data_IF_585479865527
#
_entry.id   IF_585479865527
#
_cell.length_a   1.000
_cell.length_b   1.000
_cell.length_c   1.000
_cell.angle_alpha   90.00
_cell.angle_beta   90.00
_cell.angle_gamma   90.00
#
_symmetry.space_group_name_H-M   'P 1'
#
loop_
_entity.id
_entity.type
_entity.pdbx_description
1 polymer ?
#
# COMPACT_ATOMS: atom_id res chain seq x y z
N UNK A 1 7.25 -27.41 4.30
CA UNK A 1 5.93 -27.00 3.54
C UNK A 1 5.76 -25.91 4.55
N UNK A 2 6.12 -24.67 4.54
CA UNK A 2 5.26 -23.64 5.22
C UNK A 2 3.86 -24.15 4.88
N UNK A 3 2.84 -24.51 6.38
CA UNK A 3 1.57 -24.91 6.70
C UNK A 3 0.76 -22.94 5.53
N UNK A 4 -0.31 -23.71 5.13
CA UNK A 4 -1.42 -22.35 4.98
C UNK A 4 -1.83 -21.06 5.83
N UNK A 5 -1.57 -21.44 7.37
CA UNK A 5 -1.62 -20.22 8.25
C UNK A 5 -0.19 -19.20 7.88
N UNK A 6 1.27 -20.11 7.99
CA UNK A 6 2.29 -19.73 7.76
C UNK A 6 2.56 -18.54 6.22
N UNK A 7 2.03 -19.41 5.37
CA UNK A 7 1.99 -18.10 4.28
C UNK A 7 0.86 -16.92 4.40
N UNK A 8 -0.08 -16.98 4.81
CA UNK A 8 -0.68 -15.70 5.03
C UNK A 8 -0.45 -15.25 5.62
N UNK A 9 0.20 -15.47 6.69
CA UNK A 9 1.10 -14.45 7.80
C UNK A 9 2.44 -13.56 6.60
N UNK A 10 3.12 -14.54 5.95
CA UNK A 10 3.94 -14.17 5.37
C UNK A 10 3.56 -12.84 4.13
N UNK A 11 2.32 -13.45 3.52
CA UNK A 11 1.52 -12.38 2.68
C UNK A 11 0.96 -11.07 3.61
N UNK A 12 0.97 -10.86 4.94
CA UNK A 12 -0.07 -10.07 5.89
C UNK A 12 1.24 -9.28 6.03
N UNK A 13 2.35 -9.54 6.42
CA UNK A 13 3.96 -8.85 6.61
C UNK A 13 3.85 -8.02 5.20
N UNK A 14 3.90 -8.88 4.01
CA UNK A 14 4.58 -7.91 3.20
C UNK A 14 3.83 -6.53 2.94
N UNK A 15 1.99 -6.86 3.19
CA UNK A 15 1.04 -5.51 2.91
C UNK A 15 1.43 -4.79 4.13
N UNK A 16 2.12 -5.20 5.28
CA UNK A 16 2.06 -3.92 6.35
C UNK A 16 3.40 -3.66 6.00
N UNK A 17 4.73 -4.02 5.71
CA UNK A 17 5.90 -3.07 5.25
C UNK A 17 5.42 -2.24 4.22
N UNK A 18 4.06 -2.80 3.34
CA UNK A 18 4.01 -1.86 2.30
C UNK A 18 3.16 -0.43 2.83
N UNK A 19 2.15 -1.03 3.74
CA UNK A 19 1.43 0.16 4.94
C UNK A 19 2.08 1.14 5.40
N UNK A 20 3.24 0.39 6.26
CA UNK A 20 4.53 1.39 7.02
C UNK A 20 4.89 2.14 5.77
N UNK A 21 5.49 2.38 4.59
CA UNK A 21 6.54 3.08 3.51
C UNK A 21 4.92 3.80 3.24
N UNK A 22 3.31 3.36 2.75
CA UNK A 22 2.19 4.38 2.78
C UNK A 22 2.30 5.75 3.74
N UNK A 23 2.34 5.17 5.30
CA UNK A 23 1.95 6.27 5.87
C UNK A 23 3.41 7.12 6.09
N UNK A 24 4.41 6.47 5.88
CA UNK A 24 5.37 7.74 6.16
C UNK A 24 5.71 8.22 4.60
N UNK A 25 5.43 7.84 3.09
CA UNK A 25 5.22 8.65 1.97
C UNK A 25 4.24 9.41 2.28
N UNK A 26 3.25 9.26 2.38
CA UNK A 26 1.68 10.37 2.44
C UNK A 26 2.20 11.50 3.54
N UNK A 27 2.93 10.87 4.36
CA UNK A 27 3.35 12.32 5.39
C UNK A 27 4.38 13.18 4.63
N UNK A 28 5.39 13.06 3.25
CA UNK A 28 6.49 13.71 2.58
C UNK A 28 5.55 14.33 1.38
N UNK A 29 4.56 13.45 1.45
CA UNK A 29 3.68 14.29 -0.11
C UNK A 29 2.78 15.23 0.30
N UNK A 30 2.26 14.90 1.49
CA UNK A 30 1.47 15.80 2.04
C UNK A 30 1.89 17.24 2.35
N UNK A 31 2.99 17.50 3.01
CA UNK A 31 3.64 18.44 2.97
C UNK A 31 3.98 19.27 1.95
N UNK A 32 3.95 18.78 0.67
CA UNK A 32 4.17 19.58 -0.42
C UNK A 32 3.28 19.73 -1.56
N UNK A 33 1.82 19.33 -0.55
CA UNK A 33 0.28 19.50 -1.15
C UNK A 33 -0.52 20.52 -0.82
N UNK A 34 -1.28 21.57 -1.17
CA UNK A 34 -2.19 22.30 -0.51
C UNK A 34 -3.56 21.96 -1.02
N UNK A 35 -4.63 23.09 -1.04
CA UNK A 35 -5.74 22.78 -0.82
C UNK A 35 -6.41 21.36 -0.89
N UNK A 36 -7.35 21.22 -2.16
CA UNK A 36 -8.02 19.56 -1.90
C UNK A 36 -7.42 18.53 -2.16
N UNK A 37 -6.24 18.95 -2.90
CA UNK A 37 -4.74 17.57 -3.05
C UNK A 37 -4.48 17.29 -1.83
N UNK A 38 -3.91 18.68 -0.42
CA UNK A 38 -3.78 17.91 0.87
C UNK A 38 -4.40 17.49 1.82
N UNK A 39 -5.85 17.65 1.57
CA UNK A 39 -6.91 17.36 2.16
C UNK A 39 -7.17 15.49 1.86
N UNK A 40 -6.86 15.86 0.86
CA UNK A 40 -7.45 13.77 -0.17
C UNK A 40 -5.62 13.01 0.75
N UNK A 41 -4.66 14.13 0.04
CA UNK A 41 -3.27 12.99 0.71
C UNK A 41 -3.62 12.86 2.42
N UNK A 42 -3.98 13.79 3.08
CA UNK A 42 -4.58 13.78 4.58
C UNK A 42 -5.47 12.77 4.83
N UNK A 43 -6.36 12.55 4.51
CA UNK A 43 -7.72 11.22 4.17
C UNK A 43 -6.65 9.86 3.99
N UNK A 44 -5.84 10.23 2.82
CA UNK A 44 -5.24 8.65 2.33
C UNK A 44 -4.31 8.48 3.42
N UNK A 45 -3.51 9.21 3.72
CA UNK A 45 -2.64 9.06 5.42
C UNK A 45 -3.22 8.33 6.78
N UNK A 46 -4.78 8.73 6.54
CA UNK A 46 -5.49 8.13 7.32
C UNK A 46 -5.82 6.96 7.26
N UNK A 47 -6.10 6.44 5.44
CA UNK A 47 -6.70 5.33 5.77
C UNK A 47 -5.47 4.32 5.72
N UNK A 48 -4.42 4.93 5.53
CA UNK A 48 -3.46 3.75 5.58
C UNK A 48 -3.47 3.61 7.03
N UNK A 49 -2.95 4.32 8.25
CA UNK A 49 -3.19 4.14 9.40
C UNK A 49 -3.94 3.13 9.54
N UNK A 50 -5.21 3.04 9.42
CA UNK A 50 -6.08 2.14 9.71
C UNK A 50 -5.87 1.31 9.03
N UNK A 51 -5.65 0.94 8.07
CA UNK A 51 -5.07 -0.17 7.21
C UNK A 51 -3.97 -1.26 7.80
N UNK A 52 -3.16 -0.07 8.09
CA UNK A 52 -1.83 -0.78 9.34
C UNK A 52 -2.39 -1.38 10.42
N UNK A 53 -2.80 -0.66 11.58
CA UNK A 53 -3.47 -1.30 12.23
C UNK A 53 -4.23 -2.87 12.48
N UNK A 54 -5.19 -3.13 11.35
CA UNK A 54 -5.93 -3.90 10.79
C UNK A 54 -4.72 -4.77 10.52
N UNK A 55 -4.03 -5.05 9.38
CA UNK A 55 -2.92 -6.07 9.04
C UNK A 55 -2.10 -6.42 9.97
N UNK A 56 -1.49 -5.31 11.08
CA UNK A 56 -0.71 -6.09 12.15
C UNK A 56 -1.90 -6.69 13.40
N UNK A 57 -2.78 -6.35 13.27
CA UNK A 57 -4.12 -7.61 14.00
C UNK A 57 -4.18 -8.73 13.55
N UNK A 58 -4.44 -8.84 12.20
CA UNK A 58 -4.53 -9.83 11.50
C UNK A 58 -3.16 -10.88 11.37
N UNK A 59 -2.05 -10.39 11.85
CA UNK A 59 -0.91 -10.91 12.14
C UNK A 59 -0.65 -11.60 12.92
N UNK A 60 -1.43 -10.80 14.20
CA UNK A 60 -1.08 -11.20 15.99
C UNK A 60 -1.85 -12.37 15.87
N UNK A 61 -3.67 -12.30 15.41
CA UNK A 61 -4.47 -13.03 15.44
C UNK A 61 -3.96 -14.65 14.47
N UNK A 62 -3.11 -14.88 13.76
CA UNK A 62 -2.13 -15.64 13.39
C UNK A 62 -1.08 -15.97 13.97
N UNK A 63 -0.77 -15.47 15.41
CA UNK A 63 0.16 -16.03 15.66
C UNK A 63 1.68 -15.12 15.41
N UNK A 64 1.93 -14.52 14.48
CA UNK A 64 2.41 -13.63 14.22
C UNK A 64 3.25 -12.77 14.93
N UNK A 65 4.83 -12.18 14.59
CA UNK A 65 4.82 -10.38 14.87
C UNK A 65 4.51 -9.55 14.16
N UNK A 66 4.03 -8.36 14.11
CA UNK A 66 3.96 -7.41 13.41
C UNK A 66 5.29 -6.76 13.10
N UNK A 67 5.93 -7.00 11.53
CA UNK A 67 7.08 -6.24 11.26
C UNK A 67 7.39 -4.35 11.76
N UNK A 68 8.18 -4.04 12.57
CA UNK A 68 7.78 -2.80 13.04
C UNK A 68 8.32 -1.82 12.04
N UNK A 69 7.65 -1.03 11.48
CA UNK A 69 8.01 0.36 10.97
C UNK A 69 9.58 0.78 10.91
N UNK A 70 10.17 1.23 9.98
CA UNK A 70 11.49 1.98 9.61
C UNK A 70 11.39 2.99 10.32
N UNK A 71 12.52 3.86 11.04
CA UNK A 71 12.55 5.10 11.51
C UNK A 71 12.48 5.68 10.37
N UNK A 72 13.10 5.55 9.17
CA UNK A 72 12.73 6.42 7.89
C UNK A 72 13.13 5.52 6.87
N UNK A 73 12.29 6.09 5.42
CA UNK A 73 11.64 5.60 4.21
C UNK A 73 12.67 6.45 3.17
N UNK A 74 13.28 6.21 1.80
CA UNK A 74 13.76 7.22 1.32
C UNK A 74 12.80 6.67 -0.34
N UNK A 75 12.48 7.97 -0.77
CA UNK A 75 11.63 7.95 -1.88
C UNK A 75 13.04 7.60 -3.20
N UNK A 76 12.10 7.03 -3.92
CA UNK A 76 13.53 7.06 -5.02
C UNK A 76 13.63 7.92 -6.10
N UNK A 77 13.47 9.15 -5.26
CA UNK A 77 13.29 10.67 -6.25
C UNK A 77 12.77 11.62 -5.12
N UNK A 78 13.71 13.33 -5.41
CA UNK A 78 13.21 13.93 -4.49
C UNK A 78 11.90 14.70 -4.76
N UNK A 79 11.07 14.63 -3.53
CA UNK A 79 10.04 15.59 -3.20
C UNK A 79 10.26 16.80 -2.83
N UNK A 80 9.54 17.64 -3.67
CA UNK A 80 10.13 19.22 -3.23
C UNK A 80 8.78 19.62 -4.10
N UNK A 81 7.79 19.52 -4.53
CA UNK A 81 6.58 20.35 -5.26
C UNK A 81 5.45 19.53 -5.40
N UNK A 82 4.30 19.89 -5.71
CA UNK A 82 3.13 19.44 -5.89
C UNK A 82 3.18 17.99 -7.03
N UNK A 83 4.22 18.11 -7.97
CA UNK A 83 4.36 17.32 -9.02
C UNK A 83 5.23 15.85 -8.44
N UNK A 84 6.10 15.92 -7.84
CA UNK A 84 7.08 14.80 -7.34
C UNK A 84 6.37 14.22 -5.83
N UNK A 85 5.50 14.83 -5.33
CA UNK A 85 4.26 14.27 -4.06
C UNK A 85 3.17 13.00 -4.65
N UNK A 86 2.80 14.34 -5.84
CA UNK A 86 1.44 13.20 -6.31
C UNK A 86 1.95 11.75 -7.34
N UNK A 87 3.58 11.92 -7.53
CA UNK A 87 4.08 11.06 -7.88
C UNK A 87 4.82 10.30 -7.22
N UNK A 88 4.99 10.66 -5.98
CA UNK A 88 5.38 9.56 -5.00
C UNK A 88 3.93 9.06 -4.60
N UNK A 89 2.70 9.37 -4.36
CA UNK A 89 1.69 8.88 -4.11
C UNK A 89 1.41 7.88 -5.45
N UNK A 90 1.16 8.00 -6.23
CA UNK A 90 0.86 6.92 -6.83
C UNK A 90 1.81 6.08 -7.02
N UNK A 91 2.95 6.55 -6.82
CA UNK A 91 3.97 5.07 -6.59
C UNK A 91 3.72 4.02 -5.50
N UNK A 92 3.31 4.79 -4.68
CA UNK A 92 3.05 4.36 -2.93
C UNK A 92 1.88 3.26 -3.26
N UNK A 93 0.69 3.94 -4.32
CA UNK A 93 -0.58 2.84 -4.31
C UNK A 93 -0.10 1.64 -5.12
N UNK A 94 0.37 1.74 -6.24
CA UNK A 94 0.98 0.77 -7.28
C UNK A 94 1.36 -0.36 -6.22
N UNK A 95 2.40 -0.04 -5.22
CA UNK A 95 3.10 -0.99 -4.41
C UNK A 95 1.99 -1.52 -3.86
N UNK A 96 1.11 -0.98 -3.05
CA UNK A 96 0.09 -1.59 -2.55
C UNK A 96 -1.04 -2.43 -3.17
N UNK A 97 -1.11 -2.16 -4.13
CA UNK A 97 -1.82 -3.21 -5.07
C UNK A 97 -0.89 -4.52 -5.60
N UNK A 98 0.17 -4.15 -5.29
CA UNK A 98 1.20 -5.70 -5.78
C UNK A 98 1.21 -6.16 -4.66
N UNK A 99 1.29 -5.42 -3.16
CA UNK A 99 1.55 -6.01 -1.80
C UNK A 99 -0.23 -7.10 -1.73
N UNK A 100 -1.28 -6.31 -1.99
CA UNK A 100 -2.78 -7.21 -1.42
C UNK A 100 -2.70 -7.68 -2.29
N UNK A 101 -2.31 -7.77 -3.72
CA UNK A 101 -2.42 -9.10 -4.85
C UNK A 101 -1.85 -10.18 -4.46
N UNK A 102 -0.80 -10.34 -3.05
CA UNK A 102 -0.08 -11.44 -2.68
C UNK A 102 -0.85 -11.89 -1.66
N UNK A 103 -2.40 -11.07 -0.96
CA UNK A 103 -3.15 -11.34 -0.23
C UNK A 103 -4.39 -12.46 -1.19
N UNK A 104 -4.77 -11.72 -2.35
CA UNK A 104 -5.37 -12.62 -3.38
C UNK A 104 -5.40 -13.80 -3.44
N UNK A 105 -3.57 -14.47 -3.58
CA UNK A 105 -2.66 -15.62 -4.25
C UNK A 105 -3.56 -16.48 -2.93
N UNK A 106 -3.88 -16.29 -1.59
CA UNK A 106 -3.87 -17.28 -0.47
C UNK A 106 -5.00 -17.84 -0.52
N UNK A 107 -5.03 -18.99 -0.06
CA UNK A 107 -6.15 -20.21 0.21
C UNK A 107 -7.04 -19.32 1.16
N UNK A 108 -7.26 -18.67 1.63
CA UNK A 108 -7.84 -18.33 2.88
C UNK A 108 -8.65 -17.67 2.32
N UNK A 109 -10.45 -17.76 2.34
CA UNK A 109 -11.07 -16.73 2.02
C UNK A 109 -11.24 -15.43 2.17
N UNK A 110 -11.05 -15.64 3.72
CA UNK A 110 -10.99 -14.23 4.33
C UNK A 110 -10.00 -13.47 3.73
N UNK A 111 -8.95 -13.83 3.54
CA UNK A 111 -7.10 -13.31 3.43
C UNK A 111 -7.80 -12.44 1.69
N UNK A 112 -8.32 -13.51 0.79
CA UNK A 112 -8.45 -13.01 -0.90
C UNK A 112 -9.46 -11.65 -0.69
N UNK A 113 -10.88 -12.11 -0.01
CA UNK A 113 -11.75 -11.36 -0.06
C UNK A 113 -10.98 -9.65 0.52
N UNK A 114 -9.99 -9.65 1.42
CA UNK A 114 -9.74 -8.89 1.97
C UNK A 114 -8.82 -8.01 1.04
N UNK A 115 -7.74 -8.50 0.74
CA UNK A 115 -6.81 -8.18 -0.75
C UNK A 115 -7.52 -7.55 -1.36
N UNK A 116 -8.26 -8.95 -1.94
CA UNK A 116 -9.19 -7.77 -3.11
C UNK A 116 -10.00 -6.73 -3.24
N UNK A 117 -10.42 -6.33 -2.26
CA UNK A 117 -11.44 -5.42 -1.72
C UNK A 117 -10.05 -3.80 -1.74
N UNK A 118 -9.01 -4.41 -0.89
CA UNK A 118 -8.04 -3.35 -0.62
C UNK A 118 -6.95 -2.79 -1.91
N UNK A 119 -6.70 -3.84 -2.49
CA UNK A 119 -5.81 -3.77 -3.93
C UNK A 119 -7.04 -2.73 -5.13
N UNK A 120 -8.66 -3.11 -5.21
CA UNK A 120 -9.46 -2.38 -5.87
C UNK A 120 -9.04 -0.92 -5.16
N UNK A 121 -8.85 -0.38 -3.86
CA UNK A 121 -9.46 0.98 -3.80
C UNK A 121 -7.98 1.50 -3.77
N UNK A 122 -6.63 0.88 -3.58
CA UNK A 122 -5.29 1.23 -3.91
C UNK A 122 -5.16 1.23 -5.48
N UNK A 123 -5.92 0.76 -6.58
CA UNK A 123 -5.42 1.24 -8.07
C UNK A 123 -6.55 2.39 -8.13
N UNK A 124 -7.48 2.71 -7.64
CA UNK A 124 -8.43 3.51 -7.34
C UNK A 124 -7.72 5.07 -7.15
N UNK A 125 -7.01 4.50 -6.23
CA UNK A 125 -5.95 6.08 -5.61
C UNK A 125 -4.70 6.49 -6.26
N UNK A 126 -4.32 5.23 -6.76
CA UNK A 126 -3.01 5.33 -7.53
C UNK A 126 -3.76 5.95 -9.29
N UNK A 127 -4.96 5.48 -10.02
CA UNK A 127 -5.16 6.51 -10.71
C UNK A 127 -5.57 8.01 -10.36
N UNK A 128 -6.40 8.50 -9.05
CA UNK A 128 -6.17 9.95 -8.79
C UNK A 128 -5.21 10.28 -8.77
N UNK A 129 -4.43 10.20 -8.23
CA UNK A 129 -2.97 10.75 -8.24
C UNK A 129 -1.76 10.88 -9.26
N UNK A 130 -1.99 9.72 -10.48
CA UNK A 130 -1.49 10.13 -11.33
C UNK A 130 -2.28 11.05 -12.60
N UNK A 131 -3.70 10.91 -12.27
CA UNK A 131 -4.13 11.38 -13.00
C UNK A 131 -4.93 10.29 -14.68
N UNK A 132 -4.53 9.65 -14.81
CA UNK A 132 -4.67 8.15 -15.82
C UNK A 132 -4.97 7.15 -14.91
N UNK A 133 -5.83 6.14 -15.94
CA UNK A 133 -6.06 5.08 -15.60
C UNK A 133 -4.82 4.14 -16.30
N UNK A 134 -4.08 2.81 -15.96
CA UNK A 134 -3.43 2.01 -16.37
C UNK A 134 -4.19 0.57 -16.41
N UNK A 135 -3.71 -0.64 -17.16
CA UNK A 135 -4.60 -1.45 -17.52
C UNK A 135 -3.63 -2.68 -16.73
N UNK A 136 -2.75 -2.41 -16.11
CA UNK A 136 -3.04 -3.29 -14.97
C UNK A 136 -2.16 -2.91 -14.15
N UNK A 137 -2.83 -2.16 -12.81
CA UNK A 137 -1.70 -1.13 -11.86
C UNK A 137 -1.19 -2.27 -11.27
N UNK A 138 0.21 -1.60 -10.62
CA UNK A 138 1.26 -1.91 -9.54
C UNK A 138 1.88 -3.41 -10.17
N UNK A 139 1.28 -3.87 -11.38
CA UNK A 139 2.13 -5.03 -12.15
C UNK A 139 3.70 -3.90 -13.12
N UNK A 140 4.75 -4.43 -13.07
CA UNK A 140 5.87 -3.91 -13.89
C UNK A 140 5.65 -4.34 -15.75
N UNK A 141 6.42 -3.31 -16.46
CA UNK A 141 5.78 -3.49 -18.09
C UNK A 141 6.19 -4.84 -18.17
N UNK A 142 7.65 -5.05 -17.64
CA UNK A 142 8.16 -6.51 -17.45
C UNK A 142 7.34 -7.56 -17.53
N UNK A 143 6.47 -7.68 -17.12
CA UNK A 143 5.79 -8.51 -16.44
C UNK A 143 4.59 -9.34 -17.58
N UNK A 144 4.45 -8.00 -18.44
CA UNK A 144 3.17 -7.99 -19.69
C UNK A 144 3.69 -8.39 -20.80
N UNK A 145 5.25 -9.18 -21.13
CA UNK A 145 5.70 -9.51 -22.01
C UNK A 145 5.15 -11.26 -22.65
#
# INVERSE_FOLDING_TARGET
MAGAGAQGVTALQAVLAAENVAVYGYSLAGAQLSGSRYTTAQQDWNLHRAARATVSSMITQRGGTPVPAAAVYRPPFAVNGAASARELAALIEDGLVQAYLGLVAQDEAALRTFGAGEMQAAAIRAAFWRGSTIAFPGLPASALK
#
